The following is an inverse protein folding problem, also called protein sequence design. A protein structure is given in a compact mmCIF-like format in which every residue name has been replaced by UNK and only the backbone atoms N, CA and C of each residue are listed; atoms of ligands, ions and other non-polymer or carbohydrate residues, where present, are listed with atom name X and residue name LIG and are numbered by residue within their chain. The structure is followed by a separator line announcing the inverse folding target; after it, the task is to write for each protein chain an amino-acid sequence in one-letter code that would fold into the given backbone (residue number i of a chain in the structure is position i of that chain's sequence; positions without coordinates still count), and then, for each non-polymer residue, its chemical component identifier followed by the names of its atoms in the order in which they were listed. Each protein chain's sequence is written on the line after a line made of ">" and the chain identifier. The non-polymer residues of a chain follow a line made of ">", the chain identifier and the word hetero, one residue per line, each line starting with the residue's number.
data_IF_138364775360
#
_entry.id   IF_138364775360
#
_cell.length_a   1.000
_cell.length_b   1.000
_cell.length_c   1.000
_cell.angle_alpha   90.00
_cell.angle_beta   90.00
_cell.angle_gamma   90.00
#
_symmetry.space_group_name_H-M   'P 1'
#
loop_
_entity.id
_entity.type
_entity.pdbx_description
1 polymer ?
#
# COMPACT_ATOMS: atom_id res chain seq x y z
N UNK A 1 -12.63 5.24 -18.53
CA UNK A 1 -13.73 4.97 -17.74
C UNK A 1 -13.76 4.42 -16.50
N UNK A 2 -14.84 5.12 -15.53
CA UNK A 2 -14.91 4.65 -13.86
C UNK A 2 -15.76 3.74 -13.70
N UNK A 3 -15.62 2.41 -13.02
CA UNK A 3 -16.06 1.85 -12.44
C UNK A 3 -16.82 1.74 -10.75
N UNK A 4 -18.05 2.50 -10.50
CA UNK A 4 -17.85 2.69 -8.48
C UNK A 4 -18.48 1.06 -8.58
N UNK A 5 -17.44 0.81 -6.99
CA UNK A 5 -18.13 -0.77 -6.60
C UNK A 5 -18.45 0.39 -5.33
N UNK A 6 -19.94 -0.22 -4.65
CA UNK A 6 -20.32 0.65 -3.49
C UNK A 6 -20.35 -0.95 -2.40
N UNK A 7 -19.01 -1.29 -2.33
CA UNK A 7 -19.29 -2.84 -0.93
C UNK A 7 -17.75 -2.61 -0.25
N UNK A 8 -18.05 -3.15 0.80
CA UNK A 8 -16.64 -3.37 1.51
C UNK A 8 -16.04 -4.57 1.10
N UNK A 9 -14.77 -4.29 0.61
CA UNK A 9 -13.74 -5.50 0.56
C UNK A 9 -13.81 -6.36 1.59
N UNK A 10 -14.31 -7.48 1.32
CA UNK A 10 -13.63 -8.70 2.20
C UNK A 10 -12.91 -10.43 1.81
N UNK A 11 -13.36 -11.13 2.48
CA UNK A 11 -12.44 -12.16 1.63
C UNK A 11 -12.83 -13.15 0.30
N UNK A 12 -14.48 -12.96 0.92
CA UNK A 12 -15.21 -13.55 -0.19
C UNK A 12 -15.69 -12.70 -1.60
N UNK A 13 -15.57 -11.70 -1.59
CA UNK A 13 -15.57 -10.54 -2.67
C UNK A 13 -14.46 -10.08 -3.09
N UNK A 14 -13.51 -10.24 -2.76
CA UNK A 14 -12.40 -9.38 -3.14
C UNK A 14 -11.94 -9.76 -4.38
N UNK A 15 -11.72 -11.43 -4.74
CA UNK A 15 -11.03 -12.00 -5.78
C UNK A 15 -11.98 -11.32 -6.92
N UNK A 16 -13.28 -11.17 -6.57
CA UNK A 16 -14.32 -10.55 -7.59
C UNK A 16 -14.18 -9.82 -8.14
N UNK A 17 -13.59 -8.21 -7.20
CA UNK A 17 -13.88 -7.04 -7.12
C UNK A 17 -12.46 -7.08 -7.84
N UNK A 18 -11.27 -7.69 -7.51
CA UNK A 18 -9.72 -6.59 -7.80
C UNK A 18 -9.31 -7.87 -8.93
N UNK A 19 -9.64 -8.86 -9.58
CA UNK A 19 -8.53 -9.45 -10.59
C UNK A 19 -8.36 -9.11 -11.91
N UNK A 20 -9.55 -8.32 -12.06
CA UNK A 20 -9.08 -8.20 -13.23
C UNK A 20 -8.47 -6.24 -13.85
N UNK A 21 -7.76 -6.00 -13.17
CA UNK A 21 -6.85 -5.15 -12.76
C UNK A 21 -5.16 -5.52 -12.77
N UNK A 22 -4.63 -4.38 -13.31
CA UNK A 22 -3.12 -4.54 -13.66
C UNK A 22 -2.35 -4.15 -12.46
N UNK A 23 -2.94 -3.31 -11.58
CA UNK A 23 -2.52 -2.61 -10.77
C UNK A 23 -3.33 -2.24 -9.95
N UNK A 24 -3.04 -2.47 -8.45
CA UNK A 24 -3.90 -2.46 -7.21
C UNK A 24 -3.31 -0.93 -6.67
N UNK A 25 -3.80 0.01 -6.01
CA UNK A 25 -3.63 0.90 -5.34
C UNK A 25 -4.62 0.89 -3.79
N UNK A 26 -4.12 1.00 -2.63
CA UNK A 26 -4.20 0.43 -1.41
C UNK A 26 -4.33 2.30 -0.57
N UNK A 27 -5.73 2.93 -0.80
CA UNK A 27 -5.70 4.04 0.34
C UNK A 27 -6.91 3.31 1.37
N UNK A 28 -6.80 2.03 2.04
CA UNK A 28 -7.78 1.87 2.93
C UNK A 28 -7.09 2.42 4.38
N UNK A 29 -7.87 2.55 5.48
CA UNK A 29 -7.75 2.94 6.56
C UNK A 29 -7.57 1.90 7.62
N UNK A 30 -7.79 0.62 7.39
CA UNK A 30 -7.90 -0.30 8.24
C UNK A 30 -7.20 -1.41 7.90
N UNK A 31 -6.32 -2.43 8.41
CA UNK A 31 -5.58 -3.34 8.40
C UNK A 31 -6.17 -4.77 7.81
N UNK A 32 -7.17 -4.98 8.75
CA UNK A 32 -7.78 -5.97 7.76
C UNK A 32 -8.10 -6.21 6.36
N UNK A 33 -8.21 -5.10 5.51
CA UNK A 33 -8.86 -4.69 4.50
C UNK A 33 -7.05 -4.56 3.45
N UNK A 34 -6.12 -4.28 4.07
CA UNK A 34 -4.71 -3.96 4.02
C UNK A 34 -4.07 -5.54 3.38
N UNK A 35 -4.25 -6.29 4.48
CA UNK A 35 -3.98 -7.73 4.02
C UNK A 35 -4.79 -8.49 3.39
N UNK A 36 -5.80 -8.21 2.80
CA UNK A 36 -7.02 -9.03 2.26
C UNK A 36 -6.32 -8.53 0.87
N UNK A 37 -5.78 -7.24 0.64
CA UNK A 37 -5.68 -6.49 -0.79
C UNK A 37 -4.08 -7.08 -1.05
N UNK A 38 -3.24 -6.94 0.24
CA UNK A 38 -2.32 -8.01 0.21
C UNK A 38 -1.80 -8.94 -0.90
N UNK A 39 -2.85 -9.78 0.01
CA UNK A 39 -2.68 -11.80 -0.02
C UNK A 39 -3.11 -11.64 -1.09
N UNK A 40 -4.37 -11.09 -1.55
CA UNK A 40 -5.07 -11.11 -3.35
C UNK A 40 -4.14 -10.74 -4.33
N UNK A 41 -3.27 -9.73 -4.32
CA UNK A 41 -1.99 -9.07 -4.97
C UNK A 41 -0.99 -10.01 -5.39
N UNK A 42 -0.59 -10.86 -4.16
CA UNK A 42 0.73 -11.69 -4.31
C UNK A 42 -0.45 -13.03 -5.15
N UNK A 43 -1.14 -13.56 -4.63
CA UNK A 43 -1.79 -15.10 -5.13
C UNK A 43 -2.08 -14.23 -6.96
N UNK A 44 -2.52 -13.44 -7.21
CA UNK A 44 -2.35 -12.74 -8.56
C UNK A 44 -1.56 -12.32 -9.11
N UNK A 45 -0.57 -11.82 -8.57
CA UNK A 45 0.93 -11.26 -9.19
C UNK A 45 0.67 -10.16 -9.45
N UNK A 46 -0.18 -9.48 -9.05
CA UNK A 46 -0.73 -8.11 -9.53
C UNK A 46 0.21 -7.45 -8.67
N UNK A 47 1.06 -6.14 -8.93
CA UNK A 47 1.37 -5.02 -8.27
C UNK A 47 0.67 -4.50 -7.42
N UNK A 48 1.26 -4.04 -6.37
CA UNK A 48 0.55 -2.93 -5.05
C UNK A 48 1.11 -1.59 -4.64
N UNK A 49 0.72 -0.65 -5.21
CA UNK A 49 0.88 0.32 -4.10
C UNK A 49 0.49 0.84 -3.40
N UNK A 50 1.22 1.09 -1.68
CA UNK A 50 0.19 0.95 -0.90
C UNK A 50 0.61 2.15 0.13
N UNK A 51 -0.08 2.93 0.71
CA UNK A 51 -0.07 4.32 1.32
C UNK A 51 -0.70 4.33 2.51
N UNK A 52 -0.22 4.98 3.26
CA UNK A 52 -0.75 4.93 4.44
C UNK A 52 -0.94 6.16 5.04
N UNK A 53 -1.33 7.12 5.70
CA UNK A 53 -1.48 8.59 6.43
C UNK A 53 -2.11 9.16 7.72
N UNK A 54 -1.05 9.63 8.68
CA UNK A 54 -1.21 10.30 9.82
C UNK A 54 -1.81 11.27 10.27
N UNK A 55 -1.87 12.40 11.15
CA UNK A 55 -2.38 13.78 11.18
C UNK A 55 -1.75 14.48 9.88
N UNK A 56 -0.07 14.41 10.43
CA UNK A 56 0.81 15.12 9.28
C UNK A 56 1.70 14.44 8.53
N UNK A 57 1.54 13.48 8.80
CA UNK A 57 2.79 12.07 8.15
C UNK A 57 2.16 11.25 6.94
N UNK A 58 3.06 10.53 6.77
CA UNK A 58 2.56 9.69 5.43
C UNK A 58 3.38 8.98 5.14
N UNK A 59 3.09 7.61 4.34
CA UNK A 59 4.18 6.67 3.87
C UNK A 59 3.54 6.35 2.61
N UNK A 60 4.75 5.85 1.71
CA UNK A 60 3.95 5.28 0.32
C UNK A 60 5.02 3.72 -0.03
N UNK A 61 4.57 2.78 -0.48
CA UNK A 61 5.27 2.16 -0.85
C UNK A 61 4.93 1.27 -1.71
N UNK A 62 5.73 0.24 -3.01
CA UNK A 62 5.29 -0.47 -3.95
C UNK A 62 5.62 -1.95 -3.93
N UNK A 63 4.80 -2.59 -4.20
CA UNK A 63 5.35 -4.34 -3.97
C UNK A 63 4.79 -4.75 -5.29
N UNK A 64 5.68 -5.30 -5.69
CA UNK A 64 5.56 -5.80 -7.26
C UNK A 64 4.93 -7.55 -7.46
N UNK A 65 5.58 -7.84 -6.10
CA UNK A 65 4.96 -9.62 -6.08
C UNK A 65 5.78 -10.22 -7.07
N UNK A 66 6.95 -10.15 -7.24
CA UNK A 66 7.76 -10.86 -7.95
C UNK A 66 8.35 -11.89 -7.22
N UNK A 67 8.84 -12.74 -7.14
CA UNK A 67 9.80 -13.61 -6.38
C UNK A 67 10.81 -13.04 -5.38
N UNK A 68 11.38 -12.19 -5.46
CA UNK A 68 12.16 -11.85 -4.79
C UNK A 68 11.96 -10.14 -4.26
N UNK A 69 10.67 -9.37 -4.37
CA UNK A 69 9.94 -8.20 -3.43
C UNK A 69 9.41 -8.73 -2.42
N UNK A 70 9.79 -7.95 -1.21
CA UNK A 70 9.04 -8.00 -0.41
C UNK A 70 7.44 -7.87 -0.69
N UNK A 71 6.52 -7.93 0.39
CA UNK A 71 4.71 -7.86 0.50
C UNK A 71 4.71 -6.96 1.84
N UNK A 72 3.38 -6.41 1.55
CA UNK A 72 3.22 -5.52 2.94
C UNK A 72 3.31 -6.47 4.19
N UNK A 73 3.14 -7.96 4.41
CA UNK A 73 3.29 -8.49 5.50
C UNK A 73 5.03 -8.66 5.71
N UNK A 74 5.69 -8.62 4.92
CA UNK A 74 7.15 -8.40 5.37
C UNK A 74 7.49 -6.52 6.00
N UNK A 75 6.83 -5.82 5.91
CA UNK A 75 6.83 -4.81 6.72
C UNK A 75 5.53 -5.12 8.10
N UNK A 76 4.38 -5.34 7.74
CA UNK A 76 3.31 -5.42 8.79
C UNK A 76 3.25 -7.03 8.86
N UNK A 77 3.92 -7.38 9.94
CA UNK A 77 3.01 -8.52 9.65
C UNK A 77 1.61 -9.32 10.18
N UNK A 78 1.51 -8.48 11.38
CA UNK A 78 0.45 -8.53 12.21
C UNK A 78 -0.53 -7.18 12.92
N UNK A 79 -1.93 -7.04 12.46
CA UNK A 79 -2.20 -5.44 12.97
C UNK A 79 -1.62 -5.24 14.89
N UNK A 80 -0.98 -3.86 14.96
CA UNK A 80 -0.35 -3.52 15.93
C UNK A 80 -1.34 -3.58 17.35
N UNK A 81 -0.92 -3.93 18.08
CA UNK A 81 -2.19 -3.96 19.66
C UNK A 81 -2.64 -2.90 19.70
N UNK A 82 -1.89 -1.46 19.39
CA UNK A 82 -2.47 -0.28 19.34
C UNK A 82 -2.49 0.44 17.85
N UNK A 83 -3.16 0.04 16.86
CA UNK A 83 -3.66 0.32 15.58
C UNK A 83 -4.73 1.45 15.98
N UNK A 84 -4.31 2.60 15.66
CA UNK A 84 -5.31 3.55 15.41
C UNK A 84 -6.03 3.87 14.40
N UNK A 85 -7.75 4.00 14.30
CA UNK A 85 -7.62 4.18 12.52
C UNK A 85 -7.89 5.50 12.04
N UNK A 86 -7.84 6.07 11.08
CA UNK A 86 -7.66 7.23 10.50
C UNK A 86 -8.80 8.38 10.94
N UNK A 87 -10.27 7.65 11.65
CA UNK A 87 -11.20 8.37 12.02
C UNK A 87 -10.96 8.42 13.81
N UNK A 88 -9.80 7.87 14.45
CA UNK A 88 -9.32 8.33 15.19
C UNK A 88 -8.45 9.06 16.24
N UNK A 89 -7.30 9.02 14.69
CA UNK A 89 -6.35 10.50 15.41
C UNK A 89 -6.74 11.98 14.03
N UNK A 90 -7.37 11.75 13.16
CA UNK A 90 -8.30 12.76 12.10
C UNK A 90 -7.26 12.66 11.16
N UNK A 91 -7.28 13.36 9.87
CA UNK A 91 -6.42 12.96 9.13
C UNK A 91 -6.46 14.59 8.13
N UNK A 92 -5.22 14.88 7.75
CA UNK A 92 -5.41 16.40 7.35
C UNK A 92 -5.15 16.28 5.62
N UNK A 93 -5.74 16.96 4.74
CA UNK A 93 -6.15 17.00 3.34
C UNK A 93 -4.79 16.73 2.69
N UNK A 94 -4.42 17.62 3.22
CA UNK A 94 -2.89 18.18 1.73
C UNK A 94 -2.17 17.16 2.40
N UNK A 95 -1.95 16.47 3.66
CA UNK A 95 -1.01 14.85 3.52
C UNK A 95 -1.53 14.22 2.84
N UNK A 96 -3.19 14.14 3.05
CA UNK A 96 -3.54 12.97 1.81
C UNK A 96 -3.26 13.18 0.40
N UNK A 97 -3.73 14.32 -0.10
CA UNK A 97 -3.13 14.90 -1.31
C UNK A 97 -1.89 14.70 -1.66
N UNK A 98 -0.45 15.27 -0.85
CA UNK A 98 0.73 14.71 -0.96
C UNK A 98 0.84 13.27 -1.21
N UNK A 99 0.73 12.29 -0.70
CA UNK A 99 0.72 10.82 0.03
C UNK A 99 0.07 10.21 -1.69
N UNK A 100 -1.47 10.72 -1.82
CA UNK A 100 -2.35 10.04 -3.05
C UNK A 100 -1.48 10.59 -4.34
N UNK A 101 -0.69 11.49 -4.55
CA UNK A 101 -0.12 12.13 -5.71
C UNK A 101 0.96 11.25 -6.13
N UNK A 102 1.84 10.72 -4.63
CA UNK A 102 2.64 9.72 -4.92
C UNK A 102 2.47 8.45 -5.21
N UNK A 103 1.60 8.30 -4.79
CA UNK A 103 0.95 7.14 -5.13
C UNK A 103 0.72 6.80 -6.39
N UNK A 104 0.24 7.74 -7.13
CA UNK A 104 -0.26 8.12 -8.67
C UNK A 104 1.01 8.47 -9.17
N UNK A 105 1.76 8.57 -9.04
CA UNK A 105 3.27 8.80 -9.53
C UNK A 105 3.75 7.31 -9.07
N UNK A 106 4.14 6.44 -8.55
CA UNK A 106 4.27 5.30 -8.14
C UNK A 106 3.63 3.82 -9.31
N UNK A 107 2.33 4.14 -9.21
CA UNK A 107 1.42 3.61 -10.52
C UNK A 107 1.58 3.89 -11.73
N UNK A 108 2.04 5.13 -12.40
CA UNK A 108 2.29 5.60 -13.12
C UNK A 108 3.48 4.93 -14.17
N UNK A 109 4.85 5.02 -12.63
CA UNK A 109 6.07 4.49 -13.61
C UNK A 109 6.17 2.92 -13.51
N UNK A 110 4.93 2.16 -12.68
CA UNK A 110 4.90 0.85 -13.04
C UNK A 110 4.20 0.74 -14.67
N UNK A 111 3.36 1.76 -14.67
CA UNK A 111 2.44 1.30 -16.36
C UNK A 111 3.74 1.99 -17.37
N UNK A 112 4.28 2.51 -17.45
CA UNK A 112 5.13 3.21 -17.85
C UNK A 112 6.21 2.89 -18.05
N UNK A 113 6.93 2.11 -17.01
CA UNK A 113 8.22 1.13 -16.82
C UNK A 113 9.50 2.01 -16.76
N UNK A 114 8.62 3.43 -16.15
CA UNK A 114 9.81 4.38 -16.06
C UNK A 114 10.39 4.60 -14.96
N UNK A 115 11.65 5.08 -15.08
CA UNK A 115 12.53 5.35 -13.87
C UNK A 115 12.68 3.98 -12.66
N UNK A 116 12.83 4.37 -11.16
CA UNK A 116 12.73 3.12 -10.20
C UNK A 116 12.11 3.52 -9.32
N UNK A 117 10.83 2.11 -9.26
CA UNK A 117 9.80 2.42 -8.24
C UNK A 117 10.38 2.46 -6.58
N UNK A 118 9.13 2.34 -5.68
CA UNK A 118 9.70 2.03 -4.51
C UNK A 118 9.36 0.70 -3.66
N UNK A 119 9.41 -0.47 -4.96
CA UNK A 119 9.96 -1.76 -4.30
C UNK A 119 10.75 -2.15 -3.60
N UNK A 120 10.71 -2.80 -2.67
CA UNK A 120 11.75 -3.05 -1.51
C UNK A 120 12.05 -1.62 -0.47
N UNK A 121 11.31 -0.85 -0.86
CA UNK A 121 11.96 0.78 0.11
C UNK A 121 10.27 0.86 0.55
N UNK A 122 10.49 1.54 1.42
CA UNK A 122 9.21 2.98 2.08
C UNK A 122 9.52 4.24 1.74
N UNK A 123 9.13 5.20 1.39
CA UNK A 123 8.78 6.52 1.36
C UNK A 123 8.08 6.66 2.65
N UNK A 124 8.80 7.52 3.72
CA UNK A 124 8.39 8.25 4.91
C UNK A 124 8.54 9.46 4.34
N UNK A 125 7.05 10.38 4.50
CA UNK A 125 6.86 11.84 4.93
C UNK A 125 6.83 12.06 6.07
N UNK A 126 7.47 13.16 6.89
CA UNK A 126 6.92 14.01 7.98
C UNK A 126 6.64 15.30 7.81
N UNK A 127 5.50 15.67 8.01
CA UNK A 127 4.67 16.98 7.25
C UNK A 127 4.99 18.20 8.47
N UNK A 128 5.07 17.48 10.18
CA UNK A 128 5.42 18.94 11.00
C UNK A 128 7.01 19.42 10.64
N UNK A 129 8.22 18.62 10.08
CA UNK A 129 9.05 19.29 9.86
C UNK A 129 9.68 18.90 8.53
N UNK A 130 8.39 18.94 7.57
CA UNK A 130 8.65 19.09 5.83
C UNK A 130 9.91 18.37 5.46
N UNK A 131 10.22 16.94 6.60
CA UNK A 131 11.19 15.80 5.56
C UNK A 131 10.79 14.39 5.26
N UNK A 132 11.72 14.26 4.48
CA UNK A 132 11.15 12.67 3.91
C UNK A 132 12.23 12.02 3.84
N UNK A 133 12.16 10.58 4.04
CA UNK A 133 13.06 9.65 4.01
C UNK A 133 12.93 8.43 3.09
N UNK A 134 13.74 7.71 2.27
CA UNK A 134 13.59 6.58 2.08
C UNK A 134 14.34 5.52 2.66
N UNK A 135 13.66 4.61 3.06
CA UNK A 135 14.41 3.08 4.16
C UNK A 135 13.97 2.05 2.99
N UNK A 136 15.19 0.71 3.67
CA UNK A 136 15.27 -0.59 2.74
C UNK A 136 14.34 -0.89 3.49
N UNK A 137 13.47 -1.79 3.05
CA UNK A 137 12.33 -2.87 3.33
C UNK A 137 12.49 -4.30 2.20
N UNK A 138 14.02 -5.18 3.32
CA UNK A 138 13.95 -6.56 2.47
C UNK A 138 12.91 -7.46 2.54
N UNK A 139 12.86 -8.29 1.48
CA UNK A 139 12.01 -9.27 1.89
C UNK A 139 12.29 -10.25 3.38
N UNK A 140 11.36 -10.15 4.22
CA UNK A 140 11.35 -11.13 4.88
C UNK A 140 11.01 -13.01 4.66
N UNK A 141 11.96 -13.97 4.41
CA UNK A 141 12.54 -14.74 4.55
C UNK A 141 11.66 -15.97 5.06
N UNK A 142 11.22 -15.74 6.33
CA UNK A 142 9.85 -16.28 7.36
C UNK A 142 8.74 -15.44 7.19
N UNK A 143 8.16 -14.77 5.82
CA UNK A 143 7.07 -14.07 5.80
C UNK A 143 6.06 -14.94 5.17
N UNK A 144 4.61 -14.71 6.54
CA UNK A 144 3.72 -15.71 6.25
C UNK A 144 3.10 -15.93 5.27
N UNK A 145 3.41 -15.05 4.12
CA UNK A 145 2.17 -14.46 3.07
C UNK A 145 3.05 -14.69 1.57
N UNK A 146 4.49 -14.16 1.50
CA UNK A 146 5.60 -14.43 0.59
C UNK A 146 6.75 -15.24 0.62
N UNK A 147 6.65 -16.04 1.51
CA UNK A 147 7.67 -16.50 2.40
C UNK A 147 7.88 -18.02 0.93
#
# INVERSE_FOLDING_TARGET
>A
DCKVINERINKENAKNILSDHDILIDCVDNFETRFIVNDLALDLKIPLVSGAIGKFDGQVSTFLNTKDSPCYRCFVPETPPNAETCSQLGVIGATAGIIGSMMALEAIKIITQAGNTLNGKIFIFKGLEMISKTIKLPKDLKCIACS
#
